data_IF_864066528321
#
_entry.id   IF_864066528321
#
_cell.length_a   1.000
_cell.length_b   1.000
_cell.length_c   1.000
_cell.angle_alpha   90.00
_cell.angle_beta   90.00
_cell.angle_gamma   90.00
#
_symmetry.space_group_name_H-M   'P 1'
#
loop_
_entity.id
_entity.type
_entity.pdbx_description
1 polymer ?
#
# COMPACT_ATOMS: atom_id res chain seq x y z
N UNK A 1 3.10 -7.61 5.20
CA UNK A 1 3.29 -6.06 5.05
C UNK A 1 3.07 -4.70 5.77
N UNK A 2 3.17 -4.43 6.13
CA UNK A 2 3.20 -2.80 7.07
C UNK A 2 2.25 -1.88 6.28
N UNK A 3 1.19 -2.03 6.11
CA UNK A 3 0.02 -1.32 5.76
C UNK A 3 0.12 0.06 6.72
N UNK A 4 0.52 0.08 7.94
CA UNK A 4 0.36 1.24 8.88
C UNK A 4 1.69 1.93 8.42
N UNK A 5 3.30 1.64 7.75
CA UNK A 5 4.08 2.13 7.34
C UNK A 5 3.68 2.68 5.79
N UNK A 6 2.64 2.51 5.24
CA UNK A 6 2.31 2.32 3.72
C UNK A 6 1.39 4.09 4.07
N UNK A 7 0.77 3.89 5.13
CA UNK A 7 -0.77 4.71 5.14
C UNK A 7 0.61 6.24 5.93
N UNK A 8 1.95 5.80 6.52
CA UNK A 8 2.72 6.90 6.89
C UNK A 8 3.61 7.71 6.31
N UNK A 9 3.86 6.41 4.83
CA UNK A 9 4.48 7.21 3.94
C UNK A 9 3.38 8.31 2.73
N UNK A 10 2.43 7.85 2.98
CA UNK A 10 1.39 8.43 1.80
C UNK A 10 0.85 9.82 2.99
N UNK A 11 0.87 9.62 4.24
CA UNK A 11 0.63 10.97 4.98
C UNK A 11 1.66 11.72 4.66
N UNK A 12 3.14 11.35 4.82
CA UNK A 12 4.19 12.07 4.97
C UNK A 12 4.59 12.47 3.74
N UNK A 13 4.65 12.05 2.46
CA UNK A 13 4.96 12.67 1.56
C UNK A 13 3.76 13.62 0.45
N UNK A 14 2.35 13.02 0.85
CA UNK A 14 1.46 13.18 -0.24
C UNK A 14 0.57 13.74 1.19
N UNK A 15 1.03 14.24 1.99
CA UNK A 15 -0.44 14.97 3.05
C UNK A 15 -0.33 16.38 2.81
N UNK A 16 0.38 17.16 1.81
CA UNK A 16 -0.18 18.49 1.51
C UNK A 16 -1.14 18.85 0.73
N UNK A 17 -1.27 20.68 0.72
CA UNK A 17 -2.45 20.77 -0.03
C UNK A 17 -3.88 20.77 1.10
N UNK A 18 -3.88 20.48 1.91
CA UNK A 18 -4.77 20.92 2.78
C UNK A 18 -5.38 19.27 3.13
N UNK A 19 -5.20 18.56 2.65
CA UNK A 19 -5.67 16.84 2.77
C UNK A 19 -4.86 16.00 3.55
N UNK A 20 -5.46 16.28 5.40
CA UNK A 20 -4.87 15.69 6.01
C UNK A 20 -5.03 14.12 6.70
N UNK A 21 -5.91 13.36 5.73
CA UNK A 21 -6.53 12.05 5.95
C UNK A 21 -5.94 11.56 5.17
N UNK A 22 -6.64 11.94 4.04
CA UNK A 22 -6.93 11.55 2.49
C UNK A 22 -5.58 10.32 1.93
N UNK A 23 -4.69 11.23 2.02
CA UNK A 23 -3.01 10.14 1.63
C UNK A 23 -2.69 9.60 2.69
N UNK A 24 -3.19 9.54 4.01
CA UNK A 24 -3.36 8.23 4.57
C UNK A 24 -3.66 7.06 4.37
N UNK A 25 -4.74 7.76 4.14
CA UNK A 25 -6.28 6.34 3.69
C UNK A 25 -5.61 5.65 2.38
N UNK A 26 -4.93 6.75 1.34
CA UNK A 26 -4.61 6.43 -0.14
C UNK A 26 -3.37 5.22 -0.08
N UNK A 27 -3.09 5.77 0.59
CA UNK A 27 -1.48 5.13 1.02
C UNK A 27 -1.36 3.48 1.65
N UNK A 28 -2.41 3.40 2.42
CA UNK A 28 -3.04 2.08 3.16
C UNK A 28 -4.30 1.18 1.94
N UNK A 29 -4.75 1.98 1.33
CA UNK A 29 -5.69 1.47 -0.02
C UNK A 29 -5.61 0.43 -0.96
N UNK A 30 -4.44 -0.28 -1.14
CA UNK A 30 -4.24 -1.14 -2.15
C UNK A 30 -4.14 -2.44 -1.19
N UNK A 31 -3.67 -2.33 0.35
CA UNK A 31 -3.89 -3.52 1.18
C UNK A 31 -5.10 -3.78 1.69
N UNK A 32 -6.29 -2.71 2.19
CA UNK A 32 -7.12 -2.81 2.47
C UNK A 32 -7.80 -3.49 1.53
N UNK A 33 -7.79 -2.92 0.41
CA UNK A 33 -8.94 -3.56 -0.96
C UNK A 33 -8.53 -5.00 -0.67
N UNK A 34 -6.98 -5.53 -0.55
CA UNK A 34 -6.72 -7.18 -0.41
C UNK A 34 -7.25 -7.82 0.30
N UNK A 35 -7.24 -7.24 1.41
CA UNK A 35 -6.90 -8.27 2.93
C UNK A 35 -7.80 -7.19 3.67
N UNK A 36 -8.49 -6.38 3.86
CA UNK A 36 -9.84 -6.18 4.84
C UNK A 36 -11.01 -6.96 4.60
N UNK A 37 -11.35 -7.81 3.02
CA UNK A 37 -12.42 -8.74 2.80
C UNK A 37 -11.85 -9.72 3.43
N UNK A 38 -10.59 -10.15 2.99
CA UNK A 38 -10.05 -11.44 3.71
C UNK A 38 -10.30 -11.51 5.18
N UNK A 39 -9.72 -10.03 6.38
CA UNK A 39 -10.37 -9.90 7.18
C UNK A 39 -11.89 -10.63 7.67
N UNK A 40 -12.72 -10.22 6.98
CA UNK A 40 -13.96 -9.87 7.02
C UNK A 40 -14.64 -11.40 6.92
N UNK A 41 -13.94 -11.93 6.14
CA UNK A 41 -14.66 -13.32 5.54
C UNK A 41 -13.82 -14.24 6.41
N UNK A 42 -12.88 -14.33 7.39
CA UNK A 42 -12.08 -15.30 8.69
C UNK A 42 -13.28 -14.94 9.63
N UNK A 43 -13.71 -13.87 10.05
CA UNK A 43 -14.56 -13.25 10.88
C UNK A 43 -15.85 -13.64 11.26
N UNK A 44 -16.70 -13.48 10.03
CA UNK A 44 -17.99 -14.37 9.68
C UNK A 44 -17.84 -15.99 9.78
N UNK A 45 -16.73 -16.21 8.87
CA UNK A 45 -16.50 -18.11 9.06
C UNK A 45 -15.78 -18.34 10.56
N UNK A 46 -16.05 -17.57 11.78
CA UNK A 46 -15.19 -17.98 12.70
C UNK A 46 -13.50 -18.31 13.02
N UNK A 47 -13.08 -17.79 12.41
CA UNK A 47 -11.84 -17.96 12.08
C UNK A 47 -10.90 -17.01 13.40
N UNK A 48 -11.20 -16.59 13.89
CA UNK A 48 -10.63 -15.50 14.83
C UNK A 48 -9.27 -15.80 14.72
N UNK A 49 -8.63 -16.87 15.15
CA UNK A 49 -7.39 -16.18 15.24
C UNK A 49 -6.54 -16.54 13.96
N UNK A 50 -6.64 -16.86 13.32
CA UNK A 50 -5.91 -16.83 11.62
C UNK A 50 -6.24 -15.64 11.22
N UNK A 51 -7.91 -14.80 11.34
CA UNK A 51 -7.90 -13.57 11.22
C UNK A 51 -6.70 -12.73 11.66
N UNK A 52 -5.84 -12.70 12.94
CA UNK A 52 -4.99 -11.81 13.48
C UNK A 52 -3.47 -12.31 12.95
N UNK A 53 -3.34 -13.75 12.88
CA UNK A 53 -2.08 -14.66 12.55
C UNK A 53 -1.66 -13.77 10.91
N UNK A 54 -0.14 -13.54 10.91
CA UNK A 54 0.48 -13.94 9.40
C UNK A 54 -0.50 -15.02 8.61
N UNK A 55 -0.98 -14.84 7.19
CA UNK A 55 -1.47 -16.14 6.80
C UNK A 55 -0.12 -16.69 6.12
N UNK A 56 -0.74 -18.30 5.79
CA UNK A 56 0.58 -18.76 5.07
C UNK A 56 -0.10 -18.48 3.89
N UNK A 57 0.43 -18.28 2.76
CA UNK A 57 -0.14 -18.02 1.27
C UNK A 57 -0.54 -19.37 0.72
N UNK A 58 -0.60 -20.86 1.06
CA UNK A 58 -1.06 -21.91 1.04
C UNK A 58 -3.16 -22.13 1.14
N UNK A 59 -2.95 -20.47 2.55
CA UNK A 59 -4.27 -20.90 2.94
C UNK A 59 -5.39 -18.97 2.74
N UNK A 60 -4.44 -18.56 1.72
CA UNK A 60 -5.21 -17.10 1.15
C UNK A 60 -5.89 -17.70 -0.28
N UNK A 61 -7.35 -17.34 0.01
CA UNK A 61 -7.88 -17.72 -1.08
C UNK A 61 -7.75 -16.84 -2.87
N UNK A 62 -7.70 -17.50 -3.61
CA UNK A 62 -6.82 -16.97 -5.26
C UNK A 62 -7.62 -15.74 -5.01
N UNK A 63 -9.08 -15.20 -4.91
CA UNK A 63 -9.53 -13.79 -5.43
C UNK A 63 -8.89 -13.00 -4.23
N UNK A 64 -8.22 -13.31 -3.50
CA UNK A 64 -7.46 -12.28 -2.60
C UNK A 64 -6.36 -12.04 -3.71
N UNK A 65 -5.71 -12.75 -3.98
CA UNK A 65 -4.36 -12.80 -5.13
C UNK A 65 -5.06 -11.51 -6.03
N UNK A 66 -6.53 -11.58 -6.92
CA UNK A 66 -6.84 -10.88 -7.76
C UNK A 66 -7.14 -9.68 -7.73
N UNK A 67 -7.33 -9.48 -6.43
CA UNK A 67 -7.73 -7.91 -5.95
C UNK A 67 -6.18 -7.38 -5.20
N UNK A 68 -5.33 -8.19 -5.22
CA UNK A 68 -4.25 -7.78 -5.11
C UNK A 68 -3.47 -7.05 -6.15
N UNK A 69 -3.68 -7.74 -7.34
CA UNK A 69 -3.12 -7.61 -8.28
C UNK A 69 -3.56 -6.30 -8.88
N UNK A 70 -4.94 -6.44 -9.22
CA UNK A 70 -5.56 -4.87 -9.14
C UNK A 70 -5.30 -3.93 -8.45
N UNK A 71 -5.42 -3.96 -7.07
CA UNK A 71 -4.79 -2.78 -5.93
C UNK A 71 -3.30 -2.70 -5.82
N UNK A 72 -2.46 -3.64 -6.49
CA UNK A 72 -1.04 -3.24 -6.24
C UNK A 72 -0.08 -2.91 -8.03
N UNK A 73 -1.43 -2.33 -8.75
CA UNK A 73 -0.91 -1.87 -10.06
C UNK A 73 -0.70 -0.34 -9.79
N UNK A 74 -0.15 0.38 -11.30
CA UNK A 74 0.13 1.59 -11.16
C UNK A 74 -1.43 1.58 -12.43
N UNK A 75 -1.71 1.39 -13.14
CA UNK A 75 -2.32 1.12 -14.21
C UNK A 75 -4.03 1.92 -13.14
N UNK A 76 -4.13 1.04 -11.73
CA UNK A 76 -5.22 1.57 -11.03
C UNK A 76 -5.29 2.70 -10.33
N UNK A 77 -3.59 2.88 -9.83
CA UNK A 77 -3.32 3.96 -8.90
C UNK A 77 -3.35 4.93 -9.70
N UNK A 78 -2.47 5.34 -11.12
CA UNK A 78 -2.77 6.31 -12.26
C UNK A 78 -4.59 6.49 -12.43
N UNK A 79 -5.21 5.80 -12.75
CA UNK A 79 -6.82 5.49 -13.09
C UNK A 79 -7.52 6.41 -12.10
N UNK A 80 -7.32 6.34 -10.37
CA UNK A 80 -7.47 6.95 -9.52
C UNK A 80 -7.73 8.19 -9.73
N UNK A 81 -5.48 8.66 -9.78
CA UNK A 81 -5.33 10.00 -9.82
C UNK A 81 -5.73 10.60 -10.63
N UNK A 82 -6.47 10.28 -11.99
CA UNK A 82 -6.85 10.74 -13.54
C UNK A 82 -8.26 11.22 -12.94
N UNK A 83 -9.31 10.51 -12.26
CA UNK A 83 -10.35 10.21 -11.92
C UNK A 83 -10.68 11.58 -11.03
N UNK A 84 -9.72 11.88 -10.25
CA UNK A 84 -9.90 12.59 -9.08
C UNK A 84 -9.38 14.35 -9.63
N UNK A 85 -8.61 14.27 -10.64
CA UNK A 85 -7.88 14.87 -11.36
C UNK A 85 -9.76 15.74 -12.36
N UNK A 86 -10.48 14.75 -13.22
CA UNK A 86 -11.36 15.02 -14.20
C UNK A 86 -12.30 15.04 -13.01
N UNK A 87 -12.52 15.37 -11.67
CA UNK A 87 -13.29 15.72 -10.95
C UNK A 87 -13.12 17.01 -10.26
N UNK A 88 -11.40 17.63 -10.75
CA UNK A 88 -11.38 18.58 -10.15
C UNK A 88 -11.22 18.59 -8.62
N UNK A 89 -11.03 17.63 -8.31
CA UNK A 89 -10.75 17.29 -6.82
C UNK A 89 -9.14 17.61 -6.30
N UNK A 90 -9.13 18.91 -6.67
CA UNK A 90 -7.48 19.71 -6.49
C UNK A 90 -6.60 18.52 -5.21
N UNK A 91 -6.78 18.77 -3.90
CA UNK A 91 -6.64 18.20 -2.63
C UNK A 91 -6.68 16.64 -2.75
N UNK A 92 -7.43 15.95 -3.26
CA UNK A 92 -7.04 14.63 -3.59
C UNK A 92 -6.49 13.83 -4.57
N UNK A 93 -6.71 14.58 -6.02
CA UNK A 93 -5.41 14.09 -6.22
C UNK A 93 -4.61 14.63 -6.21
N UNK A 94 -3.91 14.96 -5.44
CA UNK A 94 -2.44 15.14 -4.78
C UNK A 94 -2.04 14.10 -4.23
N UNK A 95 -3.08 13.76 -3.06
CA UNK A 95 -2.53 12.88 -2.39
C UNK A 95 -3.22 11.14 -2.62
N UNK A 96 -3.40 11.11 -3.83
CA UNK A 96 -3.50 9.81 -4.46
C UNK A 96 -2.35 9.45 -5.31
N UNK A 97 -0.76 10.34 -5.40
CA UNK A 97 0.15 9.56 -5.44
C UNK A 97 0.68 8.81 -4.38
N UNK A 98 -0.13 8.73 -3.04
CA UNK A 98 0.41 7.80 -2.02
C UNK A 98 0.16 6.50 -2.86
N UNK A 99 -1.46 6.29 -3.63
CA UNK A 99 -1.05 4.76 -3.87
C UNK A 99 -0.35 4.28 -4.84
N UNK A 100 0.19 5.25 -6.29
CA UNK A 100 1.44 4.25 -6.97
C UNK A 100 2.44 4.26 -6.02
N UNK A 101 3.21 5.20 -5.29
CA UNK A 101 4.10 5.00 -4.07
C UNK A 101 3.87 3.71 -3.35
N UNK A 102 2.93 3.42 -2.86
CA UNK A 102 2.89 2.31 -2.17
C UNK A 102 3.21 1.27 -3.18
N UNK A 103 2.89 1.06 -4.28
CA UNK A 103 2.80 0.18 -5.24
C UNK A 103 4.59 0.16 -5.57
N UNK A 104 4.91 1.12 -5.84
CA UNK A 104 6.73 1.06 -5.68
C UNK A 104 7.10 0.41 -4.94
N UNK A 105 7.25 1.15 -3.43
CA UNK A 105 7.54 0.31 -2.24
C UNK A 105 7.28 -1.10 -2.43
N UNK A 106 6.07 -1.75 -2.17
CA UNK A 106 6.07 -3.22 -2.68
C UNK A 106 6.46 -3.95 -3.40
N UNK A 107 6.96 -3.61 -4.86
CA UNK A 107 6.97 -4.06 -5.91
C UNK A 107 8.58 -3.90 -5.38
N UNK A 108 9.17 -3.56 -4.57
CA UNK A 108 10.78 -4.03 -4.01
C UNK A 108 11.22 -4.30 -3.25
N UNK A 109 9.96 -4.55 -1.94
CA UNK A 109 10.14 -4.89 -0.65
C UNK A 109 9.55 -6.43 -0.49
N UNK A 110 8.44 -6.35 -1.59
CA UNK A 110 7.62 -7.92 -1.52
C UNK A 110 9.02 -9.39 -2.96
N UNK A 111 9.39 -10.53 -1.99
CA UNK A 111 9.66 -11.49 -2.48
C UNK A 111 8.59 -11.81 -3.48
N UNK A 112 8.97 -12.81 -4.67
CA UNK A 112 8.07 -13.73 -5.31
C UNK A 112 7.84 -14.45 -4.86
N UNK A 113 8.39 -15.16 -4.01
CA UNK A 113 8.09 -16.04 -2.97
C UNK A 113 6.62 -16.09 -2.19
N UNK A 114 6.37 -14.82 -1.78
CA UNK A 114 5.32 -14.09 -0.49
C UNK A 114 4.76 -13.31 -1.25
N UNK A 115 4.29 -12.73 -2.03
CA UNK A 115 3.55 -11.84 -2.50
C UNK A 115 3.96 -10.98 -4.35
N UNK A 116 4.44 -11.42 -5.54
CA UNK A 116 4.69 -10.79 -6.35
C UNK A 116 3.62 -9.51 -7.09
N UNK A 117 4.57 -8.77 -6.77
CA UNK A 117 3.62 -7.38 -7.09
C UNK A 117 3.78 -7.04 -8.29
N UNK A 118 2.59 -7.52 -8.79
CA UNK A 118 2.66 -7.10 -10.10
C UNK A 118 2.17 -5.63 -11.05
N UNK A 119 3.31 -4.64 -11.23
CA UNK A 119 3.02 -3.27 -11.11
C UNK A 119 2.42 -2.68 -12.56
N UNK A 120 2.12 -3.36 -13.37
CA UNK A 120 1.59 -3.04 -14.87
C UNK A 120 0.31 -4.27 -14.72
N UNK A 121 0.03 -4.94 -14.20
CA UNK A 121 -1.30 -5.98 -14.04
C UNK A 121 -2.54 -4.61 -14.78
N UNK A 122 -3.46 -5.38 -15.47
CA UNK A 122 -3.36 -6.25 -16.04
C UNK A 122 -2.56 -6.52 -17.46
N UNK A 123 -2.60 -5.45 -17.87
CA UNK A 123 -1.30 -5.56 -19.10
C UNK A 123 -0.21 -6.37 -19.26
N UNK A 124 0.47 -6.52 -18.04
CA UNK A 124 1.67 -7.64 -17.83
C UNK A 124 1.47 -8.26 -16.14
N UNK A 125 2.19 -9.61 -15.97
CA UNK A 125 2.05 -9.96 -14.98
C UNK A 125 3.65 -9.96 -14.89
N UNK A 126 4.22 -9.19 -15.03
CA UNK A 126 5.67 -8.87 -14.95
C UNK A 126 6.01 -8.17 -13.40
N UNK A 127 6.80 -8.70 -12.22
CA UNK A 127 7.10 -8.45 -11.26
C UNK A 127 8.04 -8.75 -11.15
N UNK A 128 8.79 -7.61 -10.09
CA UNK A 128 10.45 -7.23 -9.35
C UNK A 128 10.84 -8.54 -8.65
N UNK A 129 11.74 -9.35 -8.13
CA UNK A 129 11.90 -9.94 -7.17
C UNK A 129 12.45 -9.05 -6.21
N UNK A 130 11.90 -8.97 -4.94
CA UNK A 130 12.43 -7.69 -3.92
C UNK A 130 12.71 -8.78 -2.67
N UNK A 131 13.57 -7.33 -1.66
CA UNK A 131 13.33 -8.00 -0.53
C UNK A 131 12.21 -7.92 0.59
N UNK A 132 11.88 -9.33 1.11
CA UNK A 132 11.43 -9.13 2.41
C UNK A 132 11.36 -8.07 3.00
N UNK A 133 10.18 -7.14 2.94
CA UNK A 133 9.59 -6.52 4.45
C UNK A 133 9.69 -7.22 5.79
N UNK A 134 9.98 -8.21 5.85
CA UNK A 134 10.22 -9.03 6.98
C UNK A 134 12.04 -9.21 7.59
N UNK A 135 12.63 -8.78 6.44
CA UNK A 135 14.24 -8.72 6.75
C UNK A 135 14.45 -7.47 7.34
N UNK A 136 14.87 -7.97 8.90
CA UNK A 136 15.41 -6.91 9.61
C UNK A 136 15.79 -5.28 9.63
N UNK A 137 16.69 -5.40 8.59
CA UNK A 137 17.28 -4.38 7.56
C UNK A 137 16.58 -3.50 6.85
N UNK A 138 16.09 -3.86 6.28
CA UNK A 138 14.84 -2.94 5.51
C UNK A 138 13.44 -2.78 6.45
N UNK A 139 13.14 -3.31 7.20
CA UNK A 139 12.36 -3.07 8.49
C UNK A 139 12.55 -1.72 9.04
N UNK A 140 13.59 -1.74 9.93
CA UNK A 140 14.39 -0.96 10.21
C UNK A 140 14.89 0.75 9.89
N UNK A 141 15.59 -0.05 8.83
CA UNK A 141 15.22 1.44 7.24
C UNK A 141 14.01 2.33 7.33
N UNK A 142 13.09 1.78 7.35
CA UNK A 142 11.83 1.97 7.25
C UNK A 142 11.16 2.79 7.59
N UNK A 143 11.25 2.25 9.31
CA UNK A 143 11.32 2.97 10.52
C UNK A 143 12.03 4.15 10.59
N UNK A 144 13.23 3.96 10.35
CA UNK A 144 13.73 5.05 10.49
C UNK A 144 13.84 6.53 9.51
N UNK A 145 13.72 6.07 8.41
CA UNK A 145 13.28 6.59 7.12
C UNK A 145 11.62 7.81 7.68
N UNK A 146 10.89 6.80 7.91
CA UNK A 146 9.64 7.22 8.52
C UNK A 146 10.20 8.46 9.88
N UNK A 147 10.57 8.26 10.38
CA UNK A 147 10.65 9.48 11.87
C UNK A 147 11.75 10.18 11.34
N UNK A 148 12.35 9.98 10.50
CA UNK A 148 13.13 11.59 10.03
C UNK A 148 12.19 12.68 8.90
N UNK A 149 11.68 11.57 8.38
CA UNK A 149 10.48 12.09 7.36
C UNK A 149 9.56 12.99 8.16
N UNK A 150 9.00 12.98 9.52
CA UNK A 150 8.03 13.54 10.18
C UNK A 150 8.79 14.31 11.30
N UNK A 151 9.91 14.08 11.49
CA UNK A 151 10.67 15.17 12.08
C UNK A 151 10.72 16.16 11.39
N UNK A 152 11.49 16.10 9.92
CA UNK A 152 11.47 16.87 9.01
C UNK A 152 10.28 18.02 8.69
N UNK A 153 9.60 17.09 8.31
CA UNK A 153 7.68 18.05 8.49
C UNK A 153 7.30 18.87 9.81
N UNK A 154 7.39 18.50 11.01
CA UNK A 154 7.41 19.04 12.43
C UNK A 154 7.94 20.81 12.11
N UNK A 155 9.39 20.45 11.43
CA UNK A 155 10.39 21.60 11.49
C UNK A 155 10.39 22.38 10.07
N UNK A 156 9.40 22.52 9.28
CA UNK A 156 9.44 23.05 7.76
C UNK A 156 10.79 24.28 7.85
N UNK A 157 11.38 24.45 6.94
CA UNK A 157 12.09 25.47 7.08
C UNK A 157 11.28 26.40 6.24
N UNK A 158 11.72 27.75 6.92
CA UNK A 158 10.66 28.70 6.64
C UNK A 158 11.14 29.61 4.85
#
# INVERSE_FOLDING_TARGET
MDTFSHALWGKGLFGYRGSKYAPFLLGAAPDLIAFFPLFIYKLVNGLYFEAIERPRIETIPEWVFTLYDFSHSFLTGFTIILILYVLKKDTWFFAAFAWPFHTILDSLFHSKEFFATKIFFPLSNYSFDGISWATPQVWFTNVGLLIVLFIYRKYPRR
#
